data_IF_071572721230
#
_entry.id   IF_071572721230
#
_cell.length_a   1.000
_cell.length_b   1.000
_cell.length_c   1.000
_cell.angle_alpha   90.00
_cell.angle_beta   90.00
_cell.angle_gamma   90.00
#
_symmetry.space_group_name_H-M   'P 1'
#
loop_
_entity.id
_entity.type
_entity.pdbx_description
1 polymer ?
#
# COMPACT_ATOMS: atom_id res chain seq x y z
N UNK A 1 -27.98 10.75 -5.37
CA UNK A 1 -29.00 10.77 -4.51
C UNK A 1 -29.06 9.44 -3.66
N UNK A 2 -28.35 9.28 -2.32
CA UNK A 2 -28.85 8.10 -1.83
C UNK A 2 -29.42 8.15 -0.95
N UNK A 3 -31.22 7.69 -0.93
CA UNK A 3 -31.72 8.22 0.07
C UNK A 3 -32.21 6.96 0.95
N UNK A 4 -31.57 5.72 1.42
CA UNK A 4 -31.68 5.24 2.47
C UNK A 4 -29.84 5.06 2.70
N UNK A 5 -30.19 4.60 4.31
CA UNK A 5 -28.91 4.13 5.18
C UNK A 5 -28.72 2.39 4.64
N UNK A 6 -29.35 1.93 4.02
CA UNK A 6 -29.28 0.45 3.92
C UNK A 6 -28.15 0.76 2.21
N UNK A 7 -28.47 1.20 1.35
CA UNK A 7 -27.97 1.17 0.10
C UNK A 7 -25.95 1.70 0.28
N UNK A 8 -26.52 3.05 1.32
CA UNK A 8 -24.92 3.00 1.78
C UNK A 8 -24.16 1.84 2.51
N UNK A 9 -24.61 1.29 3.20
CA UNK A 9 -23.92 -0.15 3.34
C UNK A 9 -24.00 -0.96 2.96
N UNK A 10 -24.22 -1.80 1.99
CA UNK A 10 -24.26 -2.57 0.84
C UNK A 10 -23.20 -1.76 -0.29
N UNK A 11 -23.13 -0.55 -0.54
CA UNK A 11 -22.57 -0.01 -1.38
C UNK A 11 -21.18 -0.23 -0.42
N UNK A 12 -20.95 -0.06 0.72
CA UNK A 12 -19.78 -0.22 1.55
C UNK A 12 -19.07 -1.60 1.67
N UNK A 13 -20.12 -2.65 1.35
CA UNK A 13 -19.80 -3.94 1.47
C UNK A 13 -19.44 -4.40 -0.08
N UNK A 14 -19.43 -3.85 -0.78
CA UNK A 14 -19.13 -4.12 -2.46
C UNK A 14 -17.18 -4.43 -2.25
N UNK A 15 -17.11 -5.28 -2.94
CA UNK A 15 -15.70 -5.56 -2.26
C UNK A 15 -14.89 -4.28 -3.81
N UNK A 16 -15.41 -3.83 -4.84
CA UNK A 16 -14.72 -3.04 -5.49
C UNK A 16 -15.03 -1.61 -4.45
N UNK A 17 -15.54 -1.35 -4.12
CA UNK A 17 -15.75 0.09 -3.05
C UNK A 17 -14.34 -0.37 -2.32
N UNK A 18 -14.66 -1.06 -1.56
CA UNK A 18 -13.38 -1.36 -0.05
C UNK A 18 -11.82 -1.15 -1.00
N UNK A 19 -12.03 -1.99 -2.08
CA UNK A 19 -10.72 -2.45 -2.54
C UNK A 19 -9.82 -0.43 -3.30
N UNK A 20 -10.75 0.08 -3.71
CA UNK A 20 -11.05 1.55 -3.67
C UNK A 20 -10.34 2.40 -2.84
N UNK A 21 -11.29 2.07 -2.00
CA UNK A 21 -11.24 2.48 -0.18
C UNK A 21 -9.22 2.41 -0.11
N UNK A 22 -9.38 1.10 0.43
CA UNK A 22 -7.67 0.47 0.66
C UNK A 22 -6.83 1.26 0.38
N UNK A 23 -7.54 1.02 -1.52
CA UNK A 23 -6.45 1.80 -2.52
C UNK A 23 -5.92 3.64 -2.03
N UNK A 24 -6.82 3.98 -2.02
CA UNK A 24 -6.72 5.78 -1.46
C UNK A 24 -5.75 5.70 0.07
N UNK A 25 -6.17 4.99 0.55
CA UNK A 25 -6.19 5.30 2.20
C UNK A 25 -4.98 4.66 2.54
N UNK A 26 -4.22 3.66 1.83
CA UNK A 26 -2.84 2.94 2.25
C UNK A 26 -1.82 3.73 1.46
N UNK A 27 -2.30 4.94 0.60
CA UNK A 27 -0.97 5.82 0.54
C UNK A 27 -1.01 7.33 0.88
N UNK A 28 -0.09 7.49 1.26
CA UNK A 28 0.64 8.99 1.74
C UNK A 28 1.31 9.39 1.14
N UNK A 29 1.75 10.88 0.81
CA UNK A 29 2.06 11.78 0.50
C UNK A 29 3.03 12.16 1.64
N UNK A 30 4.49 11.66 1.25
CA UNK A 30 5.42 12.38 2.72
C UNK A 30 6.18 13.37 2.05
N UNK A 31 6.63 13.95 2.73
CA UNK A 31 8.40 15.01 2.19
C UNK A 31 9.19 13.83 2.78
N UNK A 32 10.64 14.35 1.67
CA UNK A 32 11.52 13.33 1.43
C UNK A 32 12.45 13.87 2.87
N UNK A 33 12.71 14.47 3.41
CA UNK A 33 13.03 14.86 4.82
C UNK A 33 13.10 14.13 5.78
N UNK A 34 11.60 13.63 5.98
CA UNK A 34 11.02 12.80 7.02
C UNK A 34 10.97 11.12 6.38
N UNK A 35 11.65 11.02 5.47
CA UNK A 35 11.79 9.45 4.50
C UNK A 35 12.64 9.11 5.81
N UNK A 36 12.20 7.62 6.33
CA UNK A 36 12.84 6.61 7.00
C UNK A 36 12.95 5.33 6.26
N UNK A 37 14.45 4.68 6.67
CA UNK A 37 14.22 3.01 6.39
C UNK A 37 13.42 2.60 7.04
N UNK A 38 13.00 1.82 5.73
CA UNK A 38 11.93 0.97 5.77
C UNK A 38 10.46 1.05 5.52
N UNK A 39 10.69 2.30 4.69
CA UNK A 39 9.22 2.82 4.26
C UNK A 39 8.85 2.36 2.59
N UNK A 40 8.16 2.37 2.29
CA UNK A 40 7.72 1.03 0.91
C UNK A 40 7.35 2.42 -0.04
N UNK A 41 7.96 3.16 -1.14
CA UNK A 41 8.08 3.73 -1.86
C UNK A 41 7.03 2.91 -3.68
N UNK A 42 5.75 4.29 -3.58
CA UNK A 42 5.13 3.34 -4.12
C UNK A 42 5.48 3.99 -5.73
N UNK A 43 5.02 4.09 -6.95
CA UNK A 43 5.69 4.43 -8.50
C UNK A 43 5.94 6.31 -8.32
N UNK A 44 7.10 6.37 -8.56
CA UNK A 44 7.82 7.69 -8.64
C UNK A 44 7.98 7.83 -10.05
N UNK A 45 7.43 8.49 -10.86
CA UNK A 45 7.62 9.16 -12.82
C UNK A 45 8.53 10.05 -12.54
N UNK A 46 9.37 9.51 -13.46
CA UNK A 46 10.43 10.68 -13.61
C UNK A 46 11.05 10.42 -15.58
N UNK A 47 11.71 11.94 -16.07
CA UNK A 47 12.59 11.57 -17.60
C UNK A 47 13.56 11.69 -17.23
N UNK A 48 13.99 12.01 -16.11
CA UNK A 48 16.07 12.07 -16.61
C UNK A 48 16.74 10.68 -16.26
N UNK A 49 17.41 10.37 -17.22
CA UNK A 49 18.30 9.18 -16.81
C UNK A 49 18.96 8.98 -16.08
N UNK A 50 19.59 10.02 -15.45
CA UNK A 50 20.42 10.39 -14.50
C UNK A 50 19.97 9.71 -13.08
N UNK A 51 18.67 9.74 -13.16
CA UNK A 51 18.02 9.32 -11.92
C UNK A 51 18.24 7.96 -12.16
N UNK A 52 17.52 7.39 -13.19
CA UNK A 52 17.76 5.65 -13.37
C UNK A 52 18.92 4.92 -13.53
N UNK A 53 20.22 5.82 -13.55
CA UNK A 53 21.71 5.00 -13.44
C UNK A 53 22.19 5.53 -11.90
N UNK A 54 21.83 6.31 -11.53
CA UNK A 54 22.01 6.65 -9.82
C UNK A 54 21.25 5.71 -8.68
N UNK A 55 20.31 5.47 -9.29
CA UNK A 55 19.26 4.35 -8.71
C UNK A 55 19.76 2.79 -8.99
N UNK A 56 20.47 2.99 -10.07
CA UNK A 56 21.01 1.07 -10.46
C UNK A 56 22.46 0.81 -9.99
N UNK A 57 22.94 1.99 -9.89
CA UNK A 57 24.32 1.80 -9.24
C UNK A 57 24.35 1.42 -7.71
N UNK A 58 23.12 1.86 -6.96
CA UNK A 58 23.16 1.17 -5.65
C UNK A 58 22.51 0.15 -5.21
N UNK A 59 23.15 -0.93 -4.63
CA UNK A 59 22.68 -2.09 -4.65
C UNK A 59 21.50 -2.17 -3.12
N UNK A 60 20.83 -1.67 -3.83
CA UNK A 60 19.29 -1.32 -2.58
C UNK A 60 18.39 -2.03 -2.93
N UNK A 61 17.43 -1.70 -2.18
CA UNK A 61 15.75 -2.41 -2.57
C UNK A 61 15.32 -1.30 -3.50
N UNK A 62 15.06 -0.33 -4.01
CA UNK A 62 14.98 0.49 -5.26
C UNK A 62 15.20 0.27 -6.90
N UNK A 63 13.91 -0.03 -7.00
CA UNK A 63 14.20 -0.71 -8.75
C UNK A 63 13.57 0.57 -9.56
N UNK A 64 14.65 0.86 -10.85
CA UNK A 64 14.07 1.49 -11.81
C UNK A 64 13.47 0.43 -13.08
N UNK A 65 11.96 1.27 -13.39
CA UNK A 65 11.34 0.58 -15.04
C UNK A 65 10.92 1.39 -15.73
N UNK A 66 11.18 0.78 -16.75
CA UNK A 66 10.69 1.59 -18.17
C UNK A 66 9.12 2.03 -18.42
N UNK A 67 8.61 2.99 -18.22
CA UNK A 67 7.15 3.23 -18.72
C UNK A 67 6.39 2.42 -19.81
N UNK A 68 5.42 1.40 -19.43
CA UNK A 68 4.81 1.21 -20.70
C UNK A 68 3.41 1.55 -20.87
N UNK A 69 2.69 2.43 -20.33
CA UNK A 69 1.44 2.85 -20.13
C UNK A 69 1.07 4.23 -20.16
N UNK A 70 2.23 5.10 -19.82
CA UNK A 70 2.24 6.76 -19.67
C UNK A 70 3.06 7.83 -20.63
N UNK A 71 2.78 8.25 -21.48
CA UNK A 71 3.10 8.64 -22.32
C UNK A 71 4.22 9.59 -22.25
N UNK A 72 3.83 11.10 -20.88
CA UNK A 72 4.55 11.86 -20.39
C UNK A 72 5.84 11.30 -19.78
N UNK A 73 5.81 10.34 -18.97
CA UNK A 73 7.11 9.28 -18.38
C UNK A 73 7.81 8.52 -19.16
N UNK A 74 9.25 8.55 -19.16
CA UNK A 74 9.75 7.54 -19.72
C UNK A 74 9.94 6.04 -18.85
N UNK A 75 10.61 6.69 -17.37
CA UNK A 75 10.54 5.69 -16.35
C UNK A 75 9.55 5.96 -14.79
N UNK A 76 10.27 4.97 -13.97
CA UNK A 76 9.77 4.95 -12.75
C UNK A 76 10.24 4.17 -12.28
N UNK A 77 10.51 5.11 -10.60
CA UNK A 77 10.94 3.69 -9.31
C UNK A 77 9.91 3.39 -8.80
N UNK A 78 9.85 2.41 -8.03
CA UNK A 78 9.63 1.68 -6.96
C UNK A 78 10.11 1.05 -5.38
N UNK A 79 9.75 0.69 -3.94
CA UNK A 79 10.40 -0.42 -3.64
C UNK A 79 10.12 -1.94 -4.07
N UNK A 80 10.99 -2.39 -4.23
CA UNK A 80 11.09 -4.35 -4.52
C UNK A 80 10.29 -4.84 -3.95
N UNK A 81 10.92 -5.24 -2.38
CA UNK A 81 10.36 -5.49 -1.41
C UNK A 81 9.31 -4.57 -1.09
N UNK A 82 8.14 -5.20 0.41
CA UNK A 82 7.45 -5.29 1.31
C UNK A 82 8.88 -4.64 2.41
N UNK A 83 9.90 -4.80 2.70
CA UNK A 83 11.04 -4.84 3.23
C UNK A 83 10.52 -2.99 3.47
N UNK A 84 10.93 -2.32 2.54
CA UNK A 84 10.70 -1.10 1.81
C UNK A 84 12.23 -0.29 1.42
N UNK A 85 12.02 0.90 1.61
CA UNK A 85 13.95 1.50 1.27
C UNK A 85 15.15 0.86 2.44
N UNK A 86 16.16 0.72 1.85
CA UNK A 86 17.08 0.59 2.50
C UNK A 86 17.76 2.18 3.30
N UNK A 87 18.60 2.07 4.32
CA UNK A 87 19.64 3.08 4.85
C UNK A 87 20.00 4.26 3.30
N UNK A 88 20.88 3.21 2.60
CA UNK A 88 21.68 3.71 1.34
C UNK A 88 20.40 4.68 0.29
N UNK A 89 19.28 3.76 0.05
CA UNK A 89 18.55 3.99 -0.73
C UNK A 89 17.27 5.49 -0.26
N UNK A 90 17.58 5.57 1.50
CA UNK A 90 16.76 6.90 1.86
C UNK A 90 17.72 7.85 1.72
N UNK A 91 18.96 8.02 2.07
CA UNK A 91 20.63 8.98 1.78
C UNK A 91 20.29 9.44 0.26
N UNK A 92 20.31 8.33 -0.77
CA UNK A 92 20.01 8.83 -2.02
C UNK A 92 19.40 9.65 -2.00
N UNK A 93 17.94 9.23 -2.00
CA UNK A 93 16.74 10.04 -2.24
C UNK A 93 16.68 11.33 -1.59
N UNK A 94 17.44 11.76 -0.37
CA UNK A 94 17.53 13.15 0.14
C UNK A 94 18.80 13.99 -0.47
N UNK A 95 19.85 13.66 -1.18
CA UNK A 95 20.56 14.07 -2.04
C UNK A 95 20.21 14.70 -2.50
N UNK A 96 19.13 13.42 -3.77
CA UNK A 96 18.90 14.05 -5.12
C UNK A 96 18.00 15.00 -4.99
N UNK A 97 17.15 15.10 -3.62
CA UNK A 97 15.88 16.09 -3.27
C UNK A 97 16.69 17.40 -2.97
N UNK A 98 18.05 17.30 -2.03
CA UNK A 98 18.30 18.48 -1.61
C UNK A 98 19.15 19.33 -3.41
N UNK A 99 19.44 18.41 -4.01
CA UNK A 99 20.07 18.87 -5.32
C UNK A 99 19.02 19.30 -6.33
N UNK A 100 17.70 19.43 -6.06
CA UNK A 100 16.27 19.47 -6.81
C UNK A 100 16.39 18.64 -8.15
N UNK A 101 16.81 17.74 -8.14
CA UNK A 101 16.70 16.84 -9.16
C UNK A 101 15.31 15.76 -8.83
N UNK A 102 14.89 15.53 -7.55
CA UNK A 102 13.75 14.78 -7.25
C UNK A 102 12.82 15.92 -6.49
N UNK A 103 11.13 15.73 -6.59
CA UNK A 103 10.20 16.79 -6.18
C UNK A 103 10.70 16.62 -4.62
N UNK A 104 10.10 17.57 -3.39
CA UNK A 104 9.98 17.24 -2.36
C UNK A 104 9.36 16.54 -1.30
N UNK A 105 8.27 15.95 -2.55
CA UNK A 105 6.76 14.45 -1.84
C UNK A 105 7.51 13.66 -2.38
N UNK A 106 7.70 12.59 -1.82
CA UNK A 106 7.31 10.90 -2.28
C UNK A 106 5.69 10.59 -1.54
N UNK A 107 5.05 9.57 -2.17
CA UNK A 107 3.98 8.78 -2.20
C UNK A 107 4.73 7.94 -1.79
N UNK A 108 4.63 7.57 -0.16
CA UNK A 108 4.40 6.07 0.21
C UNK A 108 3.68 5.17 0.39
N UNK A 109 3.66 3.91 0.49
CA UNK A 109 2.74 2.81 0.68
C UNK A 109 2.60 2.93 2.62
N UNK A 110 1.57 2.86 3.23
CA UNK A 110 1.31 2.94 4.86
C UNK A 110 1.51 1.37 4.99
N UNK A 111 2.19 0.65 5.87
CA UNK A 111 1.65 -1.12 6.11
C UNK A 111 0.43 -0.76 7.01
N UNK A 112 -0.13 -2.16 5.79
CA UNK A 112 -1.33 -2.63 6.47
C UNK A 112 -1.10 -2.99 8.14
N UNK A 113 -1.98 -2.47 9.00
CA UNK A 113 -2.37 -3.20 9.95
C UNK A 113 -2.68 -4.47 10.19
N UNK A 114 -1.31 -5.15 10.58
CA UNK A 114 -2.28 -6.93 10.03
C UNK A 114 -2.12 -7.58 11.51
N UNK A 115 -1.49 -6.82 12.43
CA UNK A 115 -2.20 -7.85 13.77
C UNK A 115 -3.64 -7.29 14.10
N UNK A 116 -4.30 -6.02 14.18
CA UNK A 116 -5.65 -5.87 14.20
C UNK A 116 -6.19 -6.44 13.35
N UNK A 117 -5.81 -6.64 11.95
CA UNK A 117 -6.33 -7.59 10.83
C UNK A 117 -6.94 -8.92 11.48
N UNK A 118 -5.53 -9.27 11.59
CA UNK A 118 -5.82 -10.79 12.62
C UNK A 118 -6.82 -10.97 13.43
N UNK A 119 -6.63 -10.09 14.52
CA UNK A 119 -7.10 -10.46 15.74
C UNK A 119 -8.72 -9.62 15.36
N UNK A 120 -9.75 -8.58 14.34
CA UNK A 120 -10.51 -9.62 13.94
C UNK A 120 -10.88 -10.30 13.12
N UNK A 121 -9.78 -10.99 12.38
CA UNK A 121 -10.48 -12.50 12.09
C UNK A 121 -10.09 -13.71 12.83
N UNK A 122 -9.86 -14.07 14.22
CA UNK A 122 -9.46 -14.11 15.06
C UNK A 122 -11.28 -14.49 15.80
N UNK A 123 -11.99 -12.78 16.16
CA UNK A 123 -12.65 -12.99 17.11
C UNK A 123 -13.92 -13.15 16.28
N UNK A 124 -13.85 -12.88 14.51
CA UNK A 124 -14.88 -13.67 13.58
C UNK A 124 -15.31 -14.91 13.90
N UNK A 125 -13.86 -16.09 13.62
CA UNK A 125 -13.79 -16.86 13.96
C UNK A 125 -14.47 -17.70 15.00
N UNK A 126 -13.94 -17.18 16.02
CA UNK A 126 -14.84 -17.39 17.75
C UNK A 126 -15.99 -17.58 17.89
N UNK A 127 -17.08 -16.32 16.85
CA UNK A 127 -18.46 -16.36 17.25
C UNK A 127 -18.74 -17.44 15.91
N UNK A 128 -18.41 -17.46 15.14
CA UNK A 128 -19.09 -17.93 14.15
C UNK A 128 -18.81 -19.19 14.20
N UNK A 129 -17.79 -20.20 14.84
CA UNK A 129 -17.57 -21.21 15.28
C UNK A 129 -18.57 -21.89 16.51
N UNK A 130 -18.80 -20.59 17.31
CA UNK A 130 -19.75 -20.88 18.37
C UNK A 130 -21.00 -20.97 17.67
N UNK A 131 -21.61 -20.18 16.76
CA UNK A 131 -23.04 -20.41 15.97
C UNK A 131 -23.03 -21.14 15.00
N UNK A 132 -21.95 -21.68 14.54
CA UNK A 132 -21.98 -23.05 13.61
C UNK A 132 -22.36 -24.59 14.84
N UNK A 133 -21.55 -24.49 15.90
CA UNK A 133 -22.03 -25.69 17.24
C UNK A 133 -23.66 -25.67 17.19
N UNK A 134 -23.94 -24.59 17.67
CA UNK A 134 -25.61 -24.38 18.09
C UNK A 134 -25.87 -24.54 16.87
N UNK A 135 -25.82 -24.12 15.88
CA UNK A 135 -26.38 -24.61 14.84
C UNK A 135 -26.92 -26.25 14.19
N UNK A 136 -25.76 -26.70 14.57
CA UNK A 136 -25.19 -28.16 14.60
C UNK A 136 -26.28 -29.00 15.57
N UNK A 137 -26.00 -28.64 16.75
CA UNK A 137 -26.70 -29.05 17.84
C UNK A 137 -28.00 -29.26 17.95
N UNK A 138 -28.59 -27.78 17.18
CA UNK A 138 -30.34 -27.73 17.13
C UNK A 138 -30.59 -28.29 15.89
N UNK A 139 -29.92 -28.80 14.49
CA UNK A 139 -30.66 -28.97 13.38
C UNK A 139 -29.88 -30.47 13.26
N UNK A 140 -29.05 -30.82 13.74
CA UNK A 140 -28.64 -32.12 13.33
C UNK A 140 -28.68 -33.03 14.04
N UNK A 141 -28.99 -32.66 15.32
CA UNK A 141 -28.04 -33.57 16.60
C UNK A 141 -30.01 -33.80 17.38
N UNK A 142 -30.69 -33.10 17.12
CA UNK A 142 -32.66 -33.14 17.47
C UNK A 142 -33.04 -34.01 16.43
N UNK A 143 -32.63 -34.80 15.46
CA UNK A 143 -33.01 -35.39 14.85
C UNK A 143 -32.45 -36.70 14.91
#
# INVERSE_FOLDING_TARGET
>A
MFNSNKDILFSFLNINSISLFLKLNLNKLILIKDLKEGMIINDYYFNNEKIAVLISDINGNLKVYKTKNNPDFNYYFKSQSAGGITAQDMYLLKIMNAQKIISNSISVKIGFPFAPAIFAGFLISVIYGDLMLLFIKKFFLVM
#
